data_IF_424851908087
#
_entry.id   IF_424851908087
#
_cell.length_a   1.000
_cell.length_b   1.000
_cell.length_c   1.000
_cell.angle_alpha   90.00
_cell.angle_beta   90.00
_cell.angle_gamma   90.00
#
_symmetry.space_group_name_H-M   'P 1'
#
loop_
_entity.id
_entity.type
_entity.pdbx_description
1 polymer ?
#
# COMPACT_ATOMS: atom_id res chain seq x y z
N UNK A 1 27.48 -53.07 30.75
CA UNK A 1 29.06 -53.31 29.74
C UNK A 1 28.52 -52.68 28.83
N UNK A 2 28.84 -52.05 27.47
CA UNK A 2 28.33 -51.70 26.00
C UNK A 2 27.97 -50.08 26.00
N UNK A 3 29.00 -49.20 26.04
CA UNK A 3 29.12 -47.90 25.01
C UNK A 3 29.37 -48.01 24.06
N UNK A 4 28.07 -47.33 23.28
CA UNK A 4 27.54 -47.31 21.90
C UNK A 4 27.52 -45.54 21.51
N UNK A 5 28.95 -44.95 21.26
CA UNK A 5 29.40 -43.51 20.95
C UNK A 5 28.78 -43.57 19.51
N UNK A 6 27.59 -42.42 19.36
CA UNK A 6 27.19 -41.90 17.76
C UNK A 6 28.00 -40.88 16.99
N UNK A 7 29.11 -40.99 15.98
CA UNK A 7 29.42 -40.36 15.42
C UNK A 7 28.97 -38.85 14.73
N UNK A 8 28.82 -37.71 15.38
CA UNK A 8 28.56 -36.42 14.48
C UNK A 8 29.66 -36.14 13.10
N UNK A 9 29.16 -36.92 12.02
CA UNK A 9 29.53 -36.37 10.95
C UNK A 9 28.74 -34.95 10.53
N UNK A 10 30.12 -33.80 10.55
CA UNK A 10 29.20 -33.03 10.27
C UNK A 10 29.33 -32.68 9.02
N UNK A 11 28.37 -32.98 8.22
CA UNK A 11 28.17 -31.92 6.77
C UNK A 11 28.25 -30.76 6.81
N UNK A 12 29.25 -30.02 6.30
CA UNK A 12 30.02 -28.89 5.94
C UNK A 12 29.12 -28.54 4.83
N UNK A 13 28.01 -28.04 4.99
CA UNK A 13 26.95 -27.19 3.42
C UNK A 13 28.23 -26.13 3.33
N UNK A 14 28.64 -26.12 2.04
CA UNK A 14 29.07 -25.05 1.38
C UNK A 14 27.84 -23.50 1.00
N UNK A 15 27.99 -22.68 1.99
CA UNK A 15 27.15 -21.45 1.40
C UNK A 15 28.29 -21.15 0.01
N UNK A 16 27.28 -21.31 -0.85
CA UNK A 16 27.08 -20.49 -2.40
C UNK A 16 26.11 -19.49 -1.93
N UNK A 17 26.97 -17.98 -1.56
CA UNK A 17 26.46 -16.69 -1.77
C UNK A 17 26.15 -16.67 -3.43
N UNK A 18 24.87 -16.70 -3.69
CA UNK A 18 24.23 -15.72 -4.47
C UNK A 18 24.11 -14.29 -4.28
N UNK A 19 24.99 -13.72 -4.97
CA UNK A 19 24.84 -12.43 -4.73
C UNK A 19 23.81 -11.96 -5.52
N UNK A 20 22.63 -11.23 -4.81
CA UNK A 20 21.39 -10.86 -6.01
C UNK A 20 21.98 -9.24 -5.93
N UNK A 21 22.15 -9.24 -7.34
CA UNK A 21 22.38 -8.00 -8.02
C UNK A 21 21.00 -7.15 -7.52
N UNK A 22 21.23 -6.17 -6.62
CA UNK A 22 19.77 -5.17 -6.60
C UNK A 22 19.95 -3.86 -7.40
N UNK A 23 19.09 -4.18 -8.09
CA UNK A 23 18.82 -3.28 -9.75
C UNK A 23 18.02 -2.01 -8.69
N UNK A 24 19.33 -0.93 -8.35
CA UNK A 24 19.09 -0.04 -8.00
C UNK A 24 18.61 0.83 -9.21
N UNK A 25 17.07 0.65 -9.85
CA UNK A 25 16.01 1.77 -10.54
C UNK A 25 16.83 3.58 -10.24
N UNK A 26 17.39 3.77 -11.25
CA UNK A 26 17.16 5.11 -11.40
C UNK A 26 16.18 5.88 -11.74
N UNK A 27 15.52 6.51 -10.91
CA UNK A 27 14.55 7.33 -11.54
C UNK A 27 14.94 8.84 -12.36
N UNK A 28 15.23 8.44 -14.18
CA UNK A 28 15.89 9.65 -15.11
C UNK A 28 14.68 10.71 -15.03
N UNK A 29 14.33 11.66 -14.38
CA UNK A 29 13.43 12.62 -14.74
C UNK A 29 14.06 13.53 -15.94
N UNK A 30 13.63 13.07 -17.31
CA UNK A 30 13.73 14.03 -18.29
C UNK A 30 13.13 15.08 -18.31
N UNK A 31 13.74 16.50 -17.94
CA UNK A 31 12.88 17.23 -18.09
C UNK A 31 13.19 17.93 -19.51
N UNK A 32 12.05 17.67 -20.24
CA UNK A 32 12.27 18.29 -21.98
C UNK A 32 11.69 19.67 -22.03
N UNK A 33 12.01 20.89 -21.98
CA UNK A 33 11.91 21.90 -22.20
C UNK A 33 11.17 22.28 -23.32
N UNK A 34 10.09 22.71 -23.79
CA UNK A 34 9.77 23.28 -24.83
C UNK A 34 9.40 24.63 -25.13
N UNK A 35 10.00 25.57 -25.76
CA UNK A 35 9.99 26.86 -25.91
C UNK A 35 9.55 27.26 -27.27
N UNK A 36 8.15 27.48 -27.11
CA UNK A 36 8.02 27.86 -28.03
C UNK A 36 7.56 29.51 -28.52
N UNK A 37 7.96 30.45 -29.75
CA UNK A 37 7.66 31.59 -29.58
C UNK A 37 6.00 31.73 -29.60
N UNK A 38 5.55 33.04 -28.99
CA UNK A 38 4.78 33.58 -29.26
C UNK A 38 4.18 34.84 -30.14
N UNK A 39 3.54 34.32 -30.99
CA UNK A 39 2.86 35.59 -31.74
C UNK A 39 1.22 36.13 -31.20
N UNK A 40 1.49 37.75 -31.11
CA UNK A 40 0.00 38.22 -30.41
C UNK A 40 -0.52 38.44 -31.78
N UNK A 41 -1.91 38.69 -31.55
CA UNK A 41 -3.12 39.66 -32.16
C UNK A 41 -4.30 39.97 -31.45
N UNK A 42 -4.66 41.26 -30.85
CA UNK A 42 -5.34 42.25 -30.72
C UNK A 42 -6.29 42.14 -31.69
N UNK A 43 -7.84 41.73 -31.34
CA UNK A 43 -8.84 42.55 -31.93
C UNK A 43 -10.19 43.00 -30.70
N UNK A 44 -10.44 44.06 -30.79
CA UNK A 44 -11.16 44.69 -30.00
C UNK A 44 -12.98 44.59 -30.69
N UNK A 45 -13.79 44.38 -29.97
CA UNK A 45 -15.25 44.49 -30.74
C UNK A 45 -16.14 44.43 -29.68
N UNK A 46 -16.58 45.38 -29.24
CA UNK A 46 -17.82 46.27 -28.98
C UNK A 46 -18.83 45.07 -27.85
N UNK A 47 -19.27 46.04 -27.00
CA UNK A 47 -20.31 46.04 -26.47
C UNK A 47 -21.62 46.06 -26.64
N UNK A 48 -22.79 44.77 -26.38
CA UNK A 48 -24.15 44.77 -26.45
C UNK A 48 -25.08 44.45 -25.26
N UNK A 49 -26.14 45.56 -24.69
CA UNK A 49 -26.76 45.62 -23.65
C UNK A 49 -27.88 43.94 -23.88
N UNK A 50 -28.54 43.67 -22.51
CA UNK A 50 -29.81 43.73 -22.45
C UNK A 50 -29.54 41.91 -22.69
N UNK A 51 -30.18 41.24 -21.09
CA UNK A 51 -31.12 40.81 -20.99
C UNK A 51 -31.79 40.09 -19.12
N UNK A 52 -32.08 40.38 -18.53
CA UNK A 52 -32.15 39.74 -17.30
C UNK A 52 -32.94 38.64 -16.98
N UNK A 53 -32.29 37.07 -17.06
CA UNK A 53 -32.99 36.29 -16.81
C UNK A 53 -32.28 35.32 -15.10
N UNK A 54 -33.85 35.49 -14.49
CA UNK A 54 -33.69 34.95 -13.07
C UNK A 54 -33.11 33.46 -13.22
N UNK A 55 -31.81 33.21 -12.84
CA UNK A 55 -31.19 31.92 -12.67
C UNK A 55 -31.69 31.53 -11.05
N UNK A 56 -32.22 30.19 -11.52
CA UNK A 56 -32.12 29.39 -10.25
C UNK A 56 -31.19 29.00 -9.63
N UNK A 57 -31.58 28.74 -8.50
CA UNK A 57 -30.05 28.54 -7.93
C UNK A 57 -29.02 27.38 -8.13
N UNK A 58 -27.97 27.16 -8.99
CA UNK A 58 -26.81 25.91 -9.24
C UNK A 58 -27.48 25.24 -7.83
N UNK A 59 -27.12 24.06 -8.25
CA UNK A 59 -27.20 22.78 -7.60
C UNK A 59 -25.73 22.84 -6.16
N UNK A 60 -25.51 23.29 -5.31
CA UNK A 60 -24.32 23.16 -4.84
C UNK A 60 -23.52 22.00 -5.40
N UNK A 61 -22.63 22.17 -6.03
CA UNK A 61 -21.57 20.95 -6.32
C UNK A 61 -21.18 20.68 -5.35
N UNK A 62 -21.48 19.51 -4.98
CA UNK A 62 -20.62 18.52 -3.67
C UNK A 62 -19.19 18.61 -3.82
N UNK A 63 -18.41 18.80 -2.61
CA UNK A 63 -16.84 19.15 -2.28
C UNK A 63 -16.40 17.83 -3.49
N UNK A 64 -15.57 18.66 -4.24
CA UNK A 64 -15.06 17.43 -4.90
C UNK A 64 -14.02 16.87 -4.57
N UNK A 65 -13.97 15.55 -4.36
CA UNK A 65 -13.27 14.11 -3.68
C UNK A 65 -11.97 14.81 -4.03
N UNK A 66 -10.80 14.62 -3.02
CA UNK A 66 -9.25 15.27 -3.10
C UNK A 66 -9.13 14.09 -4.06
N UNK A 67 -8.43 14.91 -4.99
CA UNK A 67 -7.65 13.59 -5.91
C UNK A 67 -6.29 13.78 -5.37
N UNK A 68 -6.51 12.01 -5.34
CA UNK A 68 -4.83 11.52 -4.80
C UNK A 68 -4.38 11.20 -5.72
N UNK A 69 -3.01 11.87 -6.14
CA UNK A 69 -2.25 11.76 -7.47
C UNK A 69 -1.34 10.64 -7.17
N UNK A 70 0.04 11.21 -8.02
CA UNK A 70 1.05 10.15 -7.62
C UNK A 70 1.58 10.85 -6.76
N UNK A 71 2.16 9.24 -5.63
CA UNK A 71 2.76 9.69 -4.69
C UNK A 71 4.07 8.33 -4.14
N UNK A 72 4.56 8.31 -3.13
CA UNK A 72 5.51 7.45 -3.10
C UNK A 72 5.26 6.50 -1.70
N UNK A 73 6.01 5.14 -1.26
CA UNK A 73 5.96 4.43 -0.89
C UNK A 73 7.40 4.85 0.66
N UNK A 74 7.64 5.39 1.74
CA UNK A 74 9.06 5.03 2.73
C UNK A 74 8.96 3.68 2.72
N UNK A 75 10.89 3.62 2.70
CA UNK A 75 11.27 2.51 2.72
C UNK A 75 12.49 2.56 3.89
N UNK A 76 12.95 1.60 4.19
CA UNK A 76 14.40 1.33 5.31
C UNK A 76 15.26 2.59 4.53
N UNK A 77 15.35 3.00 3.37
CA UNK A 77 16.23 3.73 2.91
C UNK A 77 16.00 5.46 3.17
N UNK A 78 14.89 5.59 4.08
CA UNK A 78 14.21 6.71 3.60
C UNK A 78 15.07 7.65 3.86
N UNK A 79 15.06 9.53 3.78
CA UNK A 79 15.75 10.13 4.26
C UNK A 79 16.07 10.71 5.64
N UNK A 80 14.89 10.63 6.52
CA UNK A 80 14.71 10.99 7.73
C UNK A 80 15.99 10.46 8.37
N UNK A 81 16.55 9.39 7.82
CA UNK A 81 17.78 8.79 8.75
C UNK A 81 19.50 9.22 8.54
N UNK A 82 19.02 10.57 7.58
CA UNK A 82 19.89 11.09 6.80
C UNK A 82 20.67 12.14 7.28
N UNK A 83 21.82 13.09 6.95
CA UNK A 83 22.69 14.24 8.14
C UNK A 83 21.23 15.04 7.40
N UNK A 84 21.06 16.22 8.37
CA UNK A 84 20.24 17.09 8.68
C UNK A 84 20.12 18.35 7.35
N UNK A 85 21.43 18.26 6.84
CA UNK A 85 21.37 19.12 5.64
C UNK A 85 20.92 17.82 4.35
N UNK A 86 20.99 16.89 3.99
CA UNK A 86 20.74 15.83 3.22
C UNK A 86 19.32 15.70 3.35
N UNK A 87 18.64 15.49 4.87
CA UNK A 87 17.39 15.56 4.92
C UNK A 87 16.74 17.17 4.65
N UNK A 88 16.90 18.28 4.60
CA UNK A 88 16.54 19.32 4.10
C UNK A 88 15.99 19.44 2.86
N UNK A 89 17.32 19.07 2.00
CA UNK A 89 17.43 19.12 0.36
C UNK A 89 16.11 18.28 -0.25
N UNK A 90 16.13 16.98 0.52
CA UNK A 90 14.96 15.89 -0.02
C UNK A 90 13.62 16.89 0.33
N UNK A 91 13.33 17.08 1.34
CA UNK A 91 12.26 17.74 2.00
C UNK A 91 11.90 18.70 1.11
N UNK A 92 12.87 19.80 0.60
CA UNK A 92 12.84 20.82 -0.41
C UNK A 92 12.41 20.45 -1.73
N UNK A 93 13.03 19.13 -2.42
CA UNK A 93 12.90 18.64 -3.44
C UNK A 93 11.55 18.13 -3.72
N UNK A 94 10.73 17.22 -2.64
CA UNK A 94 9.57 16.48 -2.32
C UNK A 94 8.10 17.93 -2.50
N UNK A 95 8.68 19.02 -1.75
CA UNK A 95 7.83 19.66 -1.58
C UNK A 95 7.51 20.89 -3.00
N UNK A 96 8.74 21.18 -3.81
CA UNK A 96 8.67 21.35 -4.89
C UNK A 96 7.71 20.61 -5.98
N UNK A 97 7.19 19.63 -5.80
CA UNK A 97 6.65 18.60 -6.26
C UNK A 97 5.28 18.42 -5.92
N UNK A 98 4.86 19.44 -5.16
CA UNK A 98 3.49 19.76 -4.91
C UNK A 98 2.29 19.17 -3.75
N UNK A 99 3.25 18.42 -2.58
CA UNK A 99 2.46 17.91 -1.93
C UNK A 99 2.17 16.35 -1.95
N UNK A 100 3.03 15.15 -2.40
CA UNK A 100 2.53 14.16 -2.71
C UNK A 100 1.95 13.64 -1.82
N UNK A 101 1.20 12.43 -1.79
CA UNK A 101 0.94 11.11 -0.78
C UNK A 101 1.95 10.67 -0.45
N UNK A 102 2.66 10.49 0.46
CA UNK A 102 3.23 9.42 1.57
C UNK A 102 3.22 8.41 2.09
N UNK A 103 3.48 7.16 1.99
CA UNK A 103 3.35 5.62 2.58
C UNK A 103 3.78 5.57 3.50
N UNK A 104 3.78 5.72 4.78
CA UNK A 104 4.59 4.90 5.61
C UNK A 104 3.97 3.95 6.51
N UNK A 105 4.91 2.43 6.66
CA UNK A 105 4.13 1.33 7.97
C UNK A 105 4.20 2.11 9.12
N UNK A 106 3.42 1.42 9.86
CA UNK A 106 3.56 1.60 11.43
C UNK A 106 4.92 0.74 12.17
N UNK A 107 5.44 -0.23 11.51
CA UNK A 107 6.34 -1.15 11.92
C UNK A 107 6.95 -1.85 10.50
N UNK A 108 8.00 -1.85 10.83
CA UNK A 108 8.74 -2.79 9.52
C UNK A 108 9.71 -1.43 8.47
N UNK A 109 10.14 -1.87 7.33
CA UNK A 109 10.29 -0.77 6.46
C UNK A 109 10.96 0.50 7.06
N UNK A 110 11.59 0.35 7.69
CA UNK A 110 12.46 1.59 8.63
C UNK A 110 11.16 2.16 10.28
N UNK A 111 10.35 1.64 10.08
CA UNK A 111 9.64 1.86 11.76
C UNK A 111 9.85 0.74 12.38
N UNK A 112 10.26 1.37 13.67
CA UNK A 112 9.71 0.45 14.20
C UNK A 112 8.99 -0.14 15.40
N UNK A 113 9.39 -0.71 16.23
CA UNK A 113 8.10 -1.91 16.73
C UNK A 113 7.42 -0.89 17.77
N UNK A 114 6.01 -0.37 17.33
CA UNK A 114 4.96 0.77 17.92
C UNK A 114 4.70 0.08 19.24
N UNK A 115 4.28 -1.09 19.70
CA UNK A 115 3.79 -1.94 20.78
C UNK A 115 4.64 -3.02 21.24
N UNK A 116 5.77 -2.85 21.45
CA UNK A 116 6.61 -4.31 21.59
C UNK A 116 6.40 -5.03 23.17
N UNK A 117 6.03 -4.11 23.96
CA UNK A 117 4.75 -5.00 25.33
C UNK A 117 3.52 -4.16 24.90
N UNK A 118 2.57 -5.45 25.23
CA UNK A 118 0.83 -4.67 25.28
C UNK A 118 1.09 -3.76 26.58
N UNK A 119 0.54 -2.57 25.77
CA UNK A 119 0.02 -1.34 26.10
C UNK A 119 1.12 -0.19 26.21
N UNK A 120 2.49 -0.87 25.89
CA UNK A 120 3.59 0.09 26.11
C UNK A 120 4.27 0.61 24.41
N UNK A 121 3.73 1.74 24.32
CA UNK A 121 4.23 2.40 22.89
C UNK A 121 5.40 2.87 22.65
N UNK A 122 6.12 3.00 21.65
CA UNK A 122 7.33 3.31 21.31
C UNK A 122 6.97 4.21 19.99
N UNK A 123 6.86 5.09 19.95
CA UNK A 123 6.97 6.17 18.37
C UNK A 123 7.67 6.47 18.17
N UNK A 124 8.70 6.76 18.58
CA UNK A 124 9.66 7.36 18.11
C UNK A 124 10.07 7.72 16.72
N UNK A 125 10.70 6.47 16.07
CA UNK A 125 10.95 6.13 14.92
C UNK A 125 9.66 6.74 13.79
N UNK A 126 8.32 6.57 14.06
CA UNK A 126 7.28 6.45 13.35
C UNK A 126 7.08 8.40 13.59
N UNK A 127 6.86 8.92 14.72
CA UNK A 127 7.44 10.20 14.82
C UNK A 127 7.81 10.77 13.57
N UNK A 128 9.43 10.69 13.99
CA UNK A 128 10.14 11.05 12.90
C UNK A 128 9.65 11.44 11.28
N UNK A 129 9.08 9.52 10.96
CA UNK A 129 8.83 9.57 9.57
C UNK A 129 7.72 10.29 9.17
N UNK A 130 6.64 10.53 10.03
CA UNK A 130 5.68 11.39 10.15
C UNK A 130 6.03 12.81 9.86
N UNK A 131 6.77 13.14 10.53
CA UNK A 131 7.45 14.50 10.73
C UNK A 131 7.96 14.96 9.35
N UNK A 132 8.99 13.98 8.84
CA UNK A 132 9.55 14.11 7.28
C UNK A 132 8.50 14.12 6.39
N UNK A 133 7.19 13.49 6.42
CA UNK A 133 6.25 14.13 5.23
C UNK A 133 5.58 15.12 5.43
N UNK A 134 5.22 15.65 6.99
CA UNK A 134 5.07 16.97 7.07
C UNK A 134 5.78 18.34 6.82
N UNK A 135 7.11 17.65 6.59
CA UNK A 135 8.06 19.30 6.67
C UNK A 135 8.83 19.11 4.71
N UNK A 136 8.39 18.20 4.13
CA UNK A 136 8.41 17.76 2.98
C UNK A 136 6.79 18.21 2.50
N UNK A 137 6.02 19.11 3.21
CA UNK A 137 4.60 19.15 2.25
C UNK A 137 4.02 17.91 2.04
N UNK A 138 4.03 16.72 1.83
CA UNK A 138 3.55 16.00 1.78
C UNK A 138 2.24 15.48 2.61
N UNK A 139 1.22 14.74 1.69
CA UNK A 139 0.43 14.09 2.62
C UNK A 139 0.52 12.89 3.69
N UNK A 140 0.14 12.63 4.54
CA UNK A 140 0.41 11.01 5.29
C UNK A 140 -0.60 10.30 5.17
N UNK A 141 -0.11 8.93 4.42
CA UNK A 141 -0.83 7.38 4.22
C UNK A 141 0.05 6.67 5.54
N UNK A 142 -0.75 6.44 6.16
CA UNK A 142 -0.23 4.80 7.02
C UNK A 142 -1.03 3.72 6.58
N UNK A 143 0.33 2.95 6.55
CA UNK A 143 0.15 1.39 5.91
C UNK A 143 0.09 0.57 7.60
N UNK A 144 -1.47 0.13 8.33
CA UNK A 144 -1.38 -0.46 9.34
C UNK A 144 -1.06 -1.73 8.97
N UNK A 145 0.44 -2.20 9.30
CA UNK A 145 1.43 -3.01 9.36
C UNK A 145 3.01 -3.05 9.85
N UNK A 146 3.35 -4.24 10.46
CA UNK A 146 3.23 -4.99 10.48
C UNK A 146 2.60 -5.30 12.26
N UNK A 147 2.47 -6.58 12.43
CA UNK A 147 1.83 -6.69 13.88
C UNK A 147 3.28 -7.05 14.60
N UNK A 148 3.19 -6.64 15.42
CA UNK A 148 4.12 -6.53 17.28
C UNK A 148 4.26 -8.09 17.11
N UNK A 149 5.33 -8.63 17.68
CA UNK A 149 5.97 -9.95 17.79
C UNK A 149 4.79 -10.80 18.80
N UNK A 150 4.43 -10.19 19.90
CA UNK A 150 3.22 -10.30 21.03
C UNK A 150 2.28 -10.99 20.55
N UNK A 151 1.52 -10.40 19.45
CA UNK A 151 0.17 -10.77 18.31
C UNK A 151 0.25 -11.64 17.49
N UNK A 152 1.38 -12.88 17.27
CA UNK A 152 1.37 -13.55 16.18
C UNK A 152 2.45 -14.25 16.73
N UNK A 153 2.30 -15.01 18.06
CA UNK A 153 3.13 -16.02 18.82
C UNK A 153 4.57 -15.87 19.24
N UNK A 154 5.31 -14.96 18.99
CA UNK A 154 6.26 -14.29 19.50
C UNK A 154 6.74 -13.73 20.93
N UNK A 155 7.47 -13.31 21.15
CA UNK A 155 8.25 -12.95 22.33
C UNK A 155 7.72 -11.49 22.63
N UNK A 156 6.96 -10.78 23.53
CA UNK A 156 6.91 -9.22 23.99
C UNK A 156 8.52 -9.25 24.25
N UNK A 157 9.16 -7.81 24.40
CA UNK A 157 9.62 -7.00 24.61
C UNK A 157 10.67 -6.54 23.65
N UNK A 158 11.02 -5.11 23.38
CA UNK A 158 11.91 -4.30 22.86
C UNK A 158 13.28 -4.62 21.94
N UNK A 159 13.97 -5.30 22.85
CA UNK A 159 14.74 -6.25 22.58
C UNK A 159 14.45 -7.88 21.49
N UNK A 160 12.94 -7.95 21.74
CA UNK A 160 12.81 -9.19 21.42
C UNK A 160 12.09 -9.32 19.91
N UNK A 161 11.72 -8.28 18.99
CA UNK A 161 11.49 -7.66 18.31
C UNK A 161 12.11 -8.45 17.23
N UNK A 162 11.64 -9.88 15.99
CA UNK A 162 12.01 -10.41 14.89
C UNK A 162 11.95 -9.47 13.89
N UNK A 163 12.84 -8.87 13.21
CA UNK A 163 12.95 -8.07 11.94
C UNK A 163 13.35 -9.12 10.72
N UNK A 164 13.22 -10.35 11.05
CA UNK A 164 13.07 -11.27 10.05
C UNK A 164 11.98 -10.72 8.62
N UNK A 165 12.07 -11.32 7.16
CA UNK A 165 10.80 -10.53 6.59
C UNK A 165 9.66 -11.35 6.76
N UNK A 166 9.99 -13.00 7.24
CA UNK A 166 9.45 -13.83 7.30
C UNK A 166 8.21 -13.45 9.14
N UNK A 167 8.73 -12.92 9.63
CA UNK A 167 8.17 -12.29 10.83
C UNK A 167 7.20 -11.14 10.77
N UNK A 168 7.84 -10.19 9.69
CA UNK A 168 7.50 -9.24 9.83
C UNK A 168 6.21 -9.32 8.98
N UNK A 169 5.96 -10.50 7.45
CA UNK A 169 4.77 -10.74 6.75
C UNK A 169 3.61 -12.02 7.49
N UNK A 170 4.02 -11.99 8.72
CA UNK A 170 2.94 -12.99 9.68
C UNK A 170 2.53 -12.44 10.01
N UNK A 171 0.79 -12.56 9.78
CA UNK A 171 -0.27 -11.88 10.30
C UNK A 171 -0.76 -12.09 12.08
N UNK A 172 -1.17 -11.29 12.62
CA UNK A 172 -1.48 -11.25 14.05
C UNK A 172 -2.54 -12.53 14.61
N UNK A 173 -2.35 -13.51 15.35
CA UNK A 173 -3.21 -14.37 15.66
C UNK A 173 -4.58 -14.21 15.35
N UNK A 174 -5.75 -14.83 15.33
CA UNK A 174 -7.23 -13.82 15.45
C UNK A 174 -8.25 -13.58 16.87
N UNK A 175 -7.00 -14.03 18.03
CA UNK A 175 -7.14 -13.57 19.62
C UNK A 175 -6.85 -12.45 19.79
N UNK A 176 -5.84 -12.07 18.73
CA UNK A 176 -5.35 -10.32 18.66
C UNK A 176 -5.62 -9.18 17.65
N UNK A 177 -6.62 -10.16 16.89
CA UNK A 177 -7.27 -9.21 16.17
C UNK A 177 -7.97 -7.28 16.63
N UNK A 178 -8.70 -7.90 17.98
CA UNK A 178 -9.05 -6.53 18.55
C UNK A 178 -7.73 -5.81 19.15
N UNK A 179 -6.34 -6.36 19.74
CA UNK A 179 -5.43 -5.36 20.21
C UNK A 179 -4.83 -5.04 18.87
N UNK A 180 -4.21 -5.79 17.87
CA UNK A 180 -4.25 -4.60 16.50
C UNK A 180 -4.86 -3.94 16.13
N UNK A 181 -6.38 -3.73 16.28
CA UNK A 181 -7.42 -2.92 15.89
C UNK A 181 -7.66 -1.55 17.60
N UNK A 182 -6.70 -2.14 18.81
CA UNK A 182 -6.54 -0.97 19.41
C UNK A 182 -5.19 -0.23 19.64
N UNK A 183 -4.29 -0.75 18.63
CA UNK A 183 -2.99 -0.17 18.15
C UNK A 183 -2.98 0.71 17.41
N UNK A 184 -3.89 0.30 15.81
CA UNK A 184 -4.57 1.40 15.15
C UNK A 184 -4.82 2.68 15.66
N UNK A 185 -5.99 2.17 16.42
CA UNK A 185 -6.95 3.68 17.05
C UNK A 185 -5.72 4.39 17.95
N UNK A 186 -4.86 3.83 18.54
CA UNK A 186 -3.98 4.51 19.09
C UNK A 186 -3.09 5.26 18.42
N UNK A 187 -2.52 5.10 17.06
CA UNK A 187 -1.70 5.35 15.77
C UNK A 187 -2.16 6.41 15.63
N UNK A 188 -3.95 6.69 15.29
CA UNK A 188 -5.24 7.79 14.69
C UNK A 188 -4.98 8.91 15.71
N UNK A 189 -4.99 8.17 17.25
CA UNK A 189 -4.68 9.85 17.96
C UNK A 189 -3.82 10.02 18.18
N UNK A 190 -3.06 9.53 18.25
CA UNK A 190 -1.48 10.25 17.79
C UNK A 190 -1.05 11.10 16.72
N UNK A 191 -1.70 10.35 15.52
CA UNK A 191 -1.49 11.40 14.34
C UNK A 191 -2.96 12.16 14.16
N UNK A 192 -3.25 13.02 15.09
CA UNK A 192 -4.87 13.46 14.10
C UNK A 192 -5.02 14.19 12.71
N UNK A 193 -3.82 14.64 12.46
CA UNK A 193 -4.00 14.93 10.76
C UNK A 193 -3.92 13.98 10.08
N UNK A 194 -3.45 12.86 10.02
CA UNK A 194 -3.43 11.54 8.99
C UNK A 194 -4.82 11.20 8.72
N UNK A 195 -5.15 11.07 7.62
CA UNK A 195 -6.49 11.17 7.36
C UNK A 195 -6.67 9.85 6.11
N UNK A 196 -5.52 9.09 5.85
CA UNK A 196 -5.86 7.95 5.13
C UNK A 196 -5.22 7.08 5.60
N UNK A 197 -5.63 5.76 6.35
CA UNK A 197 -5.22 4.35 6.71
C UNK A 197 -5.04 3.02 5.41
N UNK A 198 -4.28 2.41 5.57
CA UNK A 198 -4.47 1.73 4.52
C UNK A 198 -4.09 0.08 5.72
N UNK A 199 -5.09 -0.66 5.72
CA UNK A 199 -5.11 -2.09 6.45
C UNK A 199 -4.66 -3.01 5.67
N UNK A 200 -3.69 -3.32 6.86
CA UNK A 200 -2.52 -4.53 6.54
C UNK A 200 -1.68 -3.81 5.25
N UNK A 201 -0.73 -4.97 4.53
CA UNK A 201 0.06 -5.43 3.55
C UNK A 201 -0.11 -6.54 2.68
N UNK A 202 -0.81 -6.81 1.67
CA UNK A 202 -0.34 -7.27 0.09
C UNK A 202 -0.99 -8.64 1.03
N UNK A 203 -2.02 -8.56 1.56
CA UNK A 203 -2.54 -9.61 2.50
C UNK A 203 -1.32 -10.93 2.71
N UNK A 204 -0.34 -10.52 3.42
CA UNK A 204 0.77 -11.09 3.80
C UNK A 204 0.67 -11.85 4.93
N UNK A 205 0.92 -13.12 5.13
CA UNK A 205 0.08 -14.29 6.51
C UNK A 205 -1.01 -13.90 6.61
N UNK A 206 -1.74 -14.20 5.38
CA UNK A 206 -3.47 -14.71 5.42
C UNK A 206 -3.24 -15.38 4.34
N UNK A 207 -2.28 -16.69 3.91
CA UNK A 207 -2.13 -18.03 3.13
C UNK A 207 -2.44 -19.08 3.53
N UNK A 208 -3.71 -19.82 3.44
CA UNK A 208 -4.12 -21.23 3.93
C UNK A 208 -3.68 -22.34 2.68
N UNK A 209 -2.38 -22.73 3.92
CA UNK A 209 -1.62 -23.83 2.76
C UNK A 209 -2.76 -25.58 2.69
N UNK A 210 -3.44 -25.12 3.56
CA UNK A 210 -4.48 -26.61 3.50
C UNK A 210 -5.64 -26.36 2.65
N UNK A 211 -6.02 -25.17 2.37
CA UNK A 211 -7.01 -24.85 1.36
C UNK A 211 -6.45 -24.55 0.15
N UNK A 212 -5.25 -24.23 -0.21
CA UNK A 212 -4.55 -23.48 -0.67
C UNK A 212 -5.56 -22.30 -1.86
N UNK A 213 -5.45 -21.33 -0.68
CA UNK A 213 -6.31 -20.19 -1.11
C UNK A 213 -5.85 -19.42 0.25
N UNK A 214 -6.32 -18.04 -0.34
CA UNK A 214 -6.16 -17.07 0.28
C UNK A 214 -7.09 -16.87 2.21
N UNK A 215 -6.94 -16.70 3.15
CA UNK A 215 -7.49 -16.84 4.34
C UNK A 215 -8.78 -15.02 4.21
N UNK A 216 -9.20 -15.06 3.58
CA UNK A 216 -10.18 -14.16 2.88
C UNK A 216 -10.98 -13.36 4.00
N UNK A 217 -11.43 -14.42 4.55
CA UNK A 217 -12.22 -14.51 6.38
C UNK A 217 -11.31 -14.02 7.42
N UNK A 218 -10.31 -14.21 7.60
CA UNK A 218 -9.54 -14.19 8.54
C UNK A 218 -9.04 -12.49 8.51
N UNK A 219 -8.50 -12.48 7.21
CA UNK A 219 -8.37 -10.73 6.85
C UNK A 219 -9.54 -10.06 6.76
N UNK A 220 -10.42 -10.32 6.54
CA UNK A 220 -11.94 -9.84 6.35
C UNK A 220 -12.31 -9.09 7.90
N UNK A 221 -12.10 -10.17 8.76
CA UNK A 221 -12.58 -10.24 10.17
C UNK A 221 -11.34 -9.00 10.51
N UNK A 222 -10.16 -9.13 10.40
CA UNK A 222 -9.74 -8.32 10.69
C UNK A 222 -9.54 -6.65 10.25
N UNK A 223 -9.92 -6.55 9.30
CA UNK A 223 -10.40 -5.35 8.40
C UNK A 223 -11.56 -4.35 9.09
N UNK A 224 -12.42 -4.99 9.68
CA UNK A 224 -13.70 -5.00 9.79
C UNK A 224 -13.37 -4.52 11.29
N UNK A 225 -12.56 -4.91 12.14
CA UNK A 225 -12.03 -4.61 13.59
C UNK A 225 -11.10 -3.31 13.59
N UNK A 226 -10.36 -3.12 12.65
CA UNK A 226 -9.71 -2.01 12.47
C UNK A 226 -10.49 -1.21 11.87
N UNK A 227 -11.32 -0.95 10.76
CA UNK A 227 -12.16 0.06 10.21
C UNK A 227 -13.07 0.74 11.88
N UNK A 228 -13.79 -0.07 12.17
CA UNK A 228 -14.55 0.29 13.24
C UNK A 228 -13.96 1.03 14.32
N UNK A 229 -13.05 0.75 14.67
CA UNK A 229 -11.84 1.09 15.57
C UNK A 229 -11.45 2.60 15.25
N UNK A 230 -11.05 2.47 13.82
CA UNK A 230 -10.65 4.21 13.26
C UNK A 230 -11.64 5.19 13.20
N UNK A 231 -12.87 4.74 12.90
CA UNK A 231 -14.17 5.24 12.49
C UNK A 231 -14.58 5.84 13.86
N UNK A 232 -14.36 5.01 15.11
CA UNK A 232 -14.65 5.45 16.24
C UNK A 232 -13.88 6.19 16.64
N UNK A 233 -12.84 6.53 16.27
CA UNK A 233 -11.48 7.51 16.57
C UNK A 233 -12.50 8.94 16.14
N UNK A 234 -11.96 8.82 14.82
CA UNK A 234 -12.74 10.25 14.13
C UNK A 234 -14.04 9.55 12.71
N UNK A 235 -14.87 9.91 12.31
CA UNK A 235 -15.47 9.04 11.13
C UNK A 235 -15.19 9.56 10.07
N UNK A 236 -14.44 10.80 10.03
CA UNK A 236 -13.75 11.59 8.55
C UNK A 236 -12.56 10.35 8.48
N UNK A 237 -12.00 9.79 8.79
CA UNK A 237 -10.85 8.97 8.61
C UNK A 237 -11.14 8.11 7.25
N UNK A 238 -10.64 8.27 6.41
CA UNK A 238 -10.25 7.40 5.58
C UNK A 238 -9.65 5.74 5.57
N UNK A 239 -10.56 4.89 5.46
CA UNK A 239 -9.94 3.30 5.88
C UNK A 239 -10.19 3.12 4.74
N UNK A 240 -8.87 2.37 3.79
CA UNK A 240 -8.79 1.54 2.25
C UNK A 240 -8.49 -0.27 2.71
N UNK A 241 -8.26 -0.76 1.41
CA UNK A 241 -8.29 -2.02 1.14
C UNK A 241 -9.20 -2.86 0.09
N UNK A 242 -8.50 -4.20 0.27
CA UNK A 242 -7.56 -4.96 0.92
C UNK A 242 -6.12 -4.66 0.64
N UNK A 243 -5.84 -4.38 -0.45
CA UNK A 243 -4.06 -4.48 -0.34
C UNK A 243 -3.56 -5.58 -1.00
N UNK A 244 -4.37 -6.26 -2.15
CA UNK A 244 -4.15 -7.51 -1.86
C UNK A 244 -2.94 -7.30 -3.92
N UNK A 245 -1.99 -8.29 -4.13
CA UNK A 245 -1.64 -7.95 -5.14
C UNK A 245 -2.05 -8.45 -6.04
N UNK A 246 -2.16 -8.01 -7.00
CA UNK A 246 -3.21 -8.28 -8.51
C UNK A 246 -1.76 -9.21 -9.62
N UNK A 247 -1.89 -10.46 -9.42
CA UNK A 247 -1.24 -10.94 -9.38
C UNK A 247 -1.66 -11.69 -10.97
N UNK A 248 -1.00 -12.27 -12.20
CA UNK A 248 -0.80 -12.49 -13.23
C UNK A 248 -0.60 -14.03 -13.35
N UNK A 249 -1.35 -14.62 -14.17
CA UNK A 249 -0.71 -16.24 -14.36
C UNK A 249 -0.67 -16.36 -16.00
N UNK A 250 0.06 -17.78 -16.50
CA UNK A 250 -0.22 -18.17 -17.56
C UNK A 250 -1.87 -18.64 -17.63
N UNK A 251 -2.31 -18.12 -18.85
CA UNK A 251 -4.29 -18.33 -19.43
C UNK A 251 -4.47 -20.35 -19.14
N UNK A 252 -3.35 -21.02 -19.07
CA UNK A 252 -3.59 -22.75 -18.88
C UNK A 252 -3.35 -22.84 -17.36
N UNK A 253 -2.86 -21.91 -16.35
CA UNK A 253 -3.02 -22.74 -14.99
C UNK A 253 -4.38 -22.59 -14.54
N UNK A 254 -4.07 -23.91 -13.46
CA UNK A 254 -5.50 -23.84 -13.10
C UNK A 254 -6.03 -22.89 -12.62
N UNK A 255 -5.62 -21.98 -12.09
CA UNK A 255 -5.78 -20.95 -10.88
C UNK A 255 -6.55 -19.21 -11.86
N UNK A 256 -6.20 -20.07 -13.43
CA UNK A 256 -6.18 -18.88 -14.29
C UNK A 256 -7.40 -18.16 -14.21
N UNK A 257 -8.10 -16.57 -14.14
CA UNK A 257 -9.59 -15.99 -14.27
C UNK A 257 -9.76 -16.51 -15.85
N UNK A 258 -10.87 -17.10 -15.99
CA UNK A 258 -11.47 -17.19 -17.67
C UNK A 258 -11.95 -15.80 -18.24
N UNK A 259 -12.08 -14.68 -16.82
CA UNK A 259 -12.70 -14.04 -17.38
C UNK A 259 -11.70 -12.10 -17.39
N UNK A 260 -10.74 -12.30 -16.40
CA UNK A 260 -9.98 -11.39 -16.40
C UNK A 260 -8.62 -11.62 -16.98
N UNK A 261 -8.26 -11.12 -18.31
CA UNK A 261 -7.54 -12.01 -18.87
C UNK A 261 -6.65 -10.83 -20.22
N UNK A 262 -5.55 -10.92 -20.61
CA UNK A 262 -5.65 -10.21 -21.81
C UNK A 262 -4.19 -10.74 -22.39
N UNK A 263 -3.14 -10.05 -22.88
CA UNK A 263 -2.18 -10.39 -23.61
C UNK A 263 -0.98 -10.55 -22.53
N UNK A 264 -1.22 -9.74 -21.04
CA UNK A 264 -0.79 -9.72 -20.21
C UNK A 264 -0.95 -11.61 -19.20
N UNK A 265 -1.35 -12.38 -19.49
CA UNK A 265 -1.81 -13.58 -19.09
C UNK A 265 -3.04 -13.36 -18.48
N UNK A 266 -3.84 -14.39 -17.28
CA UNK A 266 -4.80 -14.32 -16.65
C UNK A 266 -4.56 -13.41 -15.07
N UNK A 267 -5.61 -13.16 -14.29
CA UNK A 267 -5.42 -12.87 -12.97
C UNK A 267 -5.85 -14.11 -12.64
N UNK A 268 -4.65 -14.29 -11.11
CA UNK A 268 -5.08 -15.63 -10.48
C UNK A 268 -6.40 -15.22 -9.78
N UNK A 269 -7.54 -16.64 -9.96
CA UNK A 269 -8.98 -16.12 -9.15
C UNK A 269 -9.15 -16.37 -7.72
N UNK A 270 -7.63 -16.65 -7.13
CA UNK A 270 -7.90 -16.46 -5.41
C UNK A 270 -7.79 -15.25 -4.71
N UNK A 271 -6.99 -14.67 -5.87
CA UNK A 271 -7.15 -12.94 -6.12
C UNK A 271 -8.59 -12.41 -5.87
N UNK A 272 -8.59 -12.60 -7.28
CA UNK A 272 -10.38 -12.10 -7.46
C UNK A 272 -11.46 -12.35 -6.22
N UNK A 273 -11.05 -13.94 -5.78
CA UNK A 273 -12.55 -14.23 -4.61
C UNK A 273 -12.41 -13.69 -3.15
N UNK A 274 -10.71 -13.88 -2.78
CA UNK A 274 -10.44 -12.69 -1.84
C UNK A 274 -10.61 -11.14 -2.25
N UNK A 275 -10.90 -11.06 -3.52
CA UNK A 275 -11.17 -9.31 -2.90
C UNK A 275 -13.11 -9.66 -2.99
N UNK A 276 -13.36 -10.33 -3.96
CA UNK A 276 -14.69 -10.25 -4.05
C UNK A 276 -15.36 -10.78 -2.82
N UNK A 277 -15.15 -11.28 -1.88
CA UNK A 277 -15.28 -11.70 -0.33
C UNK A 277 -15.49 -10.67 0.67
N UNK A 278 -14.09 -10.38 0.60
CA UNK A 278 -13.64 -8.61 0.91
C UNK A 278 -14.54 -7.97 1.00
N UNK A 279 -15.30 -7.60 -0.19
CA UNK A 279 -16.12 -6.57 -0.85
C UNK A 279 -17.34 -6.83 -0.56
N UNK A 280 -18.03 -7.99 -0.64
CA UNK A 280 -19.22 -8.13 0.34
C UNK A 280 -19.42 -8.01 1.64
N UNK A 281 -18.73 -8.40 2.15
CA UNK A 281 -18.19 -8.41 4.23
C UNK A 281 -17.40 -7.49 4.90
N UNK A 282 -17.00 -6.40 3.62
CA UNK A 282 -16.43 -5.21 4.76
C UNK A 282 -17.52 -4.49 5.17
N UNK A 283 -17.40 -4.37 6.56
CA UNK A 283 -17.69 -3.20 7.08
C UNK A 283 -17.96 -1.92 6.93
N UNK A 284 -17.41 -1.50 5.35
CA UNK A 284 -17.25 -0.29 5.17
C UNK A 284 -16.21 -0.06 4.88
N UNK A 285 -15.63 0.90 3.61
CA UNK A 285 -14.84 1.54 2.63
C UNK A 285 -14.88 2.72 2.58
N UNK A 286 -13.44 3.63 2.43
CA UNK A 286 -13.56 4.66 1.87
C UNK A 286 -12.81 4.58 0.31
N UNK A 287 -12.22 4.06 0.91
CA UNK A 287 -10.82 3.74 -1.05
C UNK A 287 -10.48 2.14 -1.16
N UNK A 288 -10.64 1.53 -2.14
CA UNK A 288 -9.88 0.23 -2.84
C UNK A 288 -8.43 0.37 -3.04
N UNK A 289 -7.60 -0.64 -2.58
CA UNK A 289 -6.19 -0.62 -2.73
C UNK A 289 -5.70 -1.76 -3.40
N UNK A 290 -4.73 -1.76 -3.97
CA UNK A 290 -4.68 -2.83 -5.01
C UNK A 290 -2.87 -2.51 -4.79
N UNK A 291 -1.76 -4.09 -5.37
CA UNK A 291 -1.16 -3.71 -5.88
C UNK A 291 -0.75 -4.16 -7.17
N UNK A 292 0.32 -4.27 -7.81
CA UNK A 292 0.31 -5.16 -9.01
C UNK A 292 1.57 -4.41 -9.88
N UNK A 293 2.06 -5.80 -10.51
CA UNK A 293 3.31 -5.01 -12.16
C UNK A 293 2.48 -5.09 -13.55
N UNK A 294 3.61 -5.10 -14.01
CA UNK A 294 3.11 -5.37 -15.72
C UNK A 294 3.93 -7.20 -15.74
N UNK A 295 4.54 -7.46 -14.99
CA UNK A 295 4.97 -8.72 -14.66
C UNK A 295 3.90 -9.70 -14.59
N UNK A 296 4.55 -11.15 -15.30
CA UNK A 296 3.62 -11.84 -15.13
C UNK A 296 4.20 -13.13 -14.89
N UNK A 297 4.24 -14.34 -14.10
CA UNK A 297 4.70 -15.75 -13.79
C UNK A 297 5.12 -16.44 -14.94
N UNK A 298 5.07 -16.20 -16.04
CA UNK A 298 5.25 -17.15 -17.28
C UNK A 298 5.91 -16.09 -18.32
N UNK A 299 7.17 -15.61 -18.38
CA UNK A 299 7.76 -14.40 -19.16
C UNK A 299 7.31 -15.19 -21.03
N UNK A 300 6.95 -16.01 -21.06
CA UNK A 300 6.88 -16.37 -23.01
C UNK A 300 5.42 -15.61 -23.29
N UNK A 301 4.49 -15.14 -22.42
CA UNK A 301 3.20 -14.39 -22.71
C UNK A 301 3.84 -12.88 -22.74
N UNK A 302 4.90 -12.10 -22.61
CA UNK A 302 5.11 -10.92 -22.42
C UNK A 302 5.29 -10.35 -24.13
N UNK A 303 4.40 -9.79 -24.70
CA UNK A 303 4.85 -9.36 -25.58
C UNK A 303 6.01 -8.24 -25.80
N UNK A 304 5.71 -7.13 -24.31
CA UNK A 304 6.58 -6.32 -23.93
C UNK A 304 6.16 -5.96 -22.73
N UNK A 305 7.05 -5.31 -21.43
CA UNK A 305 6.97 -4.88 -19.75
C UNK A 305 5.68 -3.79 -19.80
N UNK A 306 5.72 -2.41 -21.15
CA UNK A 306 4.91 -1.34 -21.45
C UNK A 306 3.60 -1.88 -21.92
N UNK A 307 3.99 -2.87 -23.12
CA UNK A 307 2.68 -3.68 -23.48
C UNK A 307 1.35 -4.35 -22.22
N UNK A 308 2.13 -4.82 -21.44
CA UNK A 308 1.79 -5.62 -20.41
C UNK A 308 1.17 -4.55 -19.62
N UNK A 309 1.33 -3.41 -19.55
CA UNK A 309 0.75 -2.40 -18.23
C UNK A 309 -0.68 -2.32 -18.79
N UNK A 310 -1.65 -3.12 -20.30
CA UNK A 310 -3.03 -3.07 -20.20
C UNK A 310 -3.76 -3.59 -18.84
N UNK A 311 -2.52 -4.57 -18.03
CA UNK A 311 -3.03 -5.00 -17.17
C UNK A 311 -4.29 -4.40 -15.82
N UNK A 312 -2.62 -2.98 -15.83
CA UNK A 312 -3.65 -2.09 -14.62
C UNK A 312 -4.71 -1.65 -14.91
N UNK A 313 -5.31 -0.97 -16.73
CA UNK A 313 -6.39 -0.74 -16.85
C UNK A 313 -7.93 -2.11 -16.91
N UNK A 314 -7.47 -3.03 -17.20
CA UNK A 314 -7.88 -4.12 -17.32
C UNK A 314 -8.56 -4.48 -15.60
N UNK A 315 -7.15 -4.63 -14.29
CA UNK A 315 -7.75 -4.41 -12.92
C UNK A 315 -8.76 -3.29 -12.59
N UNK A 316 -8.42 -2.09 -12.98
CA UNK A 316 -9.28 -0.95 -12.51
C UNK A 316 -10.51 -1.10 -12.92
N UNK A 317 -10.82 -1.62 -13.87
CA UNK A 317 -12.53 -1.48 -14.77
C UNK A 317 -12.77 -2.62 -14.08
N UNK A 318 -12.42 -3.94 -13.49
CA UNK A 318 -12.86 -5.00 -13.11
C UNK A 318 -13.53 -4.31 -11.33
N UNK A 319 -12.59 -3.89 -10.82
CA UNK A 319 -12.25 -3.39 -9.50
C UNK A 319 -14.04 -2.42 -9.53
N UNK A 320 -13.86 -1.81 -10.05
CA UNK A 320 -14.78 -0.51 -10.42
C UNK A 320 -16.53 -1.16 -10.67
N UNK A 321 -15.99 -1.95 -11.20
CA UNK A 321 -16.99 -3.06 -11.59
C UNK A 321 -17.76 -3.91 -9.95
N UNK A 322 -16.81 -4.53 -9.09
CA UNK A 322 -17.01 -4.70 -8.30
C UNK A 322 -17.61 -3.93 -7.22
N UNK A 323 -17.26 -2.79 -7.33
CA UNK A 323 -17.64 -1.66 -5.96
C UNK A 323 -18.45 -0.75 -6.75
N UNK A 324 -19.42 -1.14 -7.70
CA UNK A 324 -20.59 -0.12 -8.73
C UNK A 324 -19.56 1.23 -8.76
N UNK A 325 -18.37 1.62 -9.09
CA UNK A 325 -17.75 2.65 -9.20
C UNK A 325 -18.12 4.07 -7.82
N UNK A 326 -18.08 3.48 -7.00
CA UNK A 326 -18.28 4.45 -5.85
C UNK A 326 -17.11 4.49 -4.91
N UNK A 327 -16.15 3.53 -4.93
CA UNK A 327 -14.99 3.44 -4.22
C UNK A 327 -13.58 4.02 -4.76
N UNK A 328 -13.08 5.34 -4.99
CA UNK A 328 -11.78 5.62 -5.64
C UNK A 328 -10.75 3.96 -5.65
N UNK A 329 -9.84 3.81 -6.89
CA UNK A 329 -9.05 3.32 -6.56
C UNK A 329 -7.24 3.47 -6.57
N UNK A 330 -6.58 2.97 -5.52
CA UNK A 330 -5.70 2.95 -5.04
C UNK A 330 -4.74 2.06 -5.40
N UNK A 331 -3.78 2.08 -6.49
CA UNK A 331 -2.41 1.46 -6.28
C UNK A 331 -1.17 2.21 -5.42
N UNK A 332 -1.16 1.04 -4.53
CA UNK A 332 -0.37 1.40 -3.14
C UNK A 332 1.09 1.21 -3.79
N UNK A 333 1.22 0.28 -4.55
CA UNK A 333 2.62 0.30 -5.19
C UNK A 333 2.20 -0.67 -6.68
N UNK A 334 3.17 0.17 -7.37
CA UNK A 334 2.87 -0.48 -9.22
C UNK A 334 4.03 -0.53 -9.95
N UNK A 335 4.64 -1.58 -10.47
CA UNK A 335 5.75 -2.06 -10.88
C UNK A 335 5.63 -1.63 -12.60
N UNK A 336 6.35 -1.37 -13.33
CA UNK A 336 6.88 -1.73 -14.67
C UNK A 336 7.94 -2.78 -14.90
N UNK A 337 8.04 -4.11 -14.99
CA UNK A 337 9.09 -4.68 -14.99
C UNK A 337 8.89 -6.18 -16.16
#
# INVERSE_FOLDING_TARGET
MGRHGWNSGARRWRLTALLGVGVAALALVVTLLNTLPGNGASTEGTSRDGDKVHGTPAPTTGAAKPEVGWGFTHTQFSADEGSAAATKRVEERIADSGGLPQIQHIMGWGADNPEPVRGRYDFEAMDRRIDFVRASGGTPVVTLCCAPDWMKGGEAGVDNTDWSQAALETAPDPEHFDDFAALAATVAKRYPDVRHFIVWNEFKGFWNDAEARWDHEGYTQLYNRVYRALKKVNPEIMVGGPYLVMDSLDPREEHASPSLKGRWGAMDRRVLDAFSYWNQHKAGADFVVVDGSSYTRDDELLPDEFAATDKFTAVGEWVRRQTGDELPLWWAEYYVE
#
